data_IF_284437375537
#
_entry.id   IF_284437375537
#
_cell.length_a   1.000
_cell.length_b   1.000
_cell.length_c   1.000
_cell.angle_alpha   90.00
_cell.angle_beta   90.00
_cell.angle_gamma   90.00
#
_symmetry.space_group_name_H-M   'P 1'
#
loop_
_entity.id
_entity.type
_entity.pdbx_description
1 polymer ?
#
# COMPACT_ATOMS: atom_id res chain seq x y z
N UNK A 1 16.83 1.78 -22.71
CA UNK A 1 15.99 1.19 -21.87
C UNK A 1 15.73 1.49 -20.23
N UNK A 2 14.56 1.69 -19.70
CA UNK A 2 14.51 2.28 -18.49
C UNK A 2 13.32 1.28 -17.60
N UNK A 3 13.77 1.39 -16.23
CA UNK A 3 13.07 0.61 -15.55
C UNK A 3 13.01 1.72 -14.45
N UNK A 4 11.23 1.61 -14.34
CA UNK A 4 10.77 2.47 -12.99
C UNK A 4 10.15 1.72 -11.54
N UNK A 5 10.91 2.09 -10.71
CA UNK A 5 10.31 0.89 -9.43
C UNK A 5 10.00 2.20 -8.78
N UNK A 6 8.14 2.51 -8.18
CA UNK A 6 7.78 3.67 -7.43
C UNK A 6 6.99 2.62 -6.59
N UNK A 7 6.45 3.34 -5.46
CA UNK A 7 5.83 2.86 -4.34
C UNK A 7 4.58 3.30 -4.67
N UNK A 8 2.96 2.78 -4.98
CA UNK A 8 1.70 3.82 -4.85
C UNK A 8 1.44 4.35 -3.33
N UNK A 9 1.40 3.69 -2.50
CA UNK A 9 1.90 4.33 -0.98
C UNK A 9 2.83 4.66 -0.30
N UNK A 10 3.17 5.46 0.73
CA UNK A 10 3.95 5.22 2.23
C UNK A 10 4.05 4.14 3.34
N UNK A 11 3.33 3.43 2.95
CA UNK A 11 3.12 2.76 4.25
C UNK A 11 2.83 2.75 5.75
N UNK A 12 2.39 4.15 5.72
CA UNK A 12 2.22 4.67 6.81
C UNK A 12 3.45 4.82 7.83
N UNK A 13 4.64 4.92 7.32
CA UNK A 13 5.70 5.47 7.88
C UNK A 13 6.21 6.93 7.72
N UNK A 14 6.76 7.35 8.87
CA UNK A 14 7.26 8.46 8.75
C UNK A 14 8.12 9.45 8.10
N UNK A 15 7.52 10.49 7.67
CA UNK A 15 8.49 11.02 6.45
C UNK A 15 8.59 12.72 7.05
N UNK A 16 9.62 13.35 7.49
CA UNK A 16 10.28 14.42 7.48
C UNK A 16 9.77 15.70 6.76
N UNK A 17 9.45 15.27 5.50
CA UNK A 17 8.94 16.60 4.41
C UNK A 17 7.56 16.40 4.14
N UNK A 18 7.18 18.02 4.47
CA UNK A 18 5.94 18.32 4.47
C UNK A 18 5.47 18.15 3.05
N UNK A 19 3.88 17.94 3.37
CA UNK A 19 3.67 17.45 1.72
C UNK A 19 3.03 18.56 1.18
N UNK A 20 3.49 19.03 -0.29
CA UNK A 20 2.62 19.92 -0.89
C UNK A 20 1.25 20.32 -0.89
N UNK A 21 0.96 21.46 -0.77
CA UNK A 21 -0.17 22.61 -0.77
C UNK A 21 -0.38 23.23 -1.45
N UNK A 22 0.86 24.10 -2.26
CA UNK A 22 0.74 24.77 -2.93
C UNK A 22 0.69 24.97 -4.25
N UNK A 23 -0.31 25.53 -4.97
CA UNK A 23 -0.42 25.63 -6.32
C UNK A 23 -1.01 23.92 -7.32
N UNK A 24 -1.04 22.96 -6.47
CA UNK A 24 -1.31 22.09 -6.58
C UNK A 24 -2.88 21.67 -7.48
N UNK A 25 -2.58 21.30 -8.81
CA UNK A 25 -4.61 21.44 -9.11
C UNK A 25 -5.29 20.37 -8.65
N UNK A 26 -6.60 20.11 -8.21
CA UNK A 26 -7.29 19.16 -8.69
C UNK A 26 -7.40 18.09 -9.90
N UNK A 27 -7.35 17.37 -9.79
CA UNK A 27 -7.13 16.64 -11.05
C UNK A 27 -8.44 16.71 -12.08
N UNK A 28 -9.46 17.13 -11.78
CA UNK A 28 -10.54 16.64 -12.61
C UNK A 28 -11.84 17.63 -12.36
N UNK A 29 -11.80 18.41 -11.20
CA UNK A 29 -12.82 19.39 -10.48
C UNK A 29 -13.46 18.86 -9.53
N UNK A 30 -13.62 17.01 -9.54
CA UNK A 30 -14.34 16.78 -8.37
C UNK A 30 -13.86 16.85 -7.29
N UNK A 31 -14.69 16.74 -5.94
CA UNK A 31 -14.67 17.11 -4.87
C UNK A 31 -14.80 16.05 -3.86
N UNK A 32 -14.95 15.72 -2.70
CA UNK A 32 -14.97 14.96 -1.72
C UNK A 32 -16.78 15.04 -1.52
N UNK A 33 -17.32 14.17 -0.83
CA UNK A 33 -18.55 14.43 -0.91
C UNK A 33 -18.65 14.82 0.83
N UNK A 34 -19.84 14.85 1.18
CA UNK A 34 -20.22 15.65 2.68
C UNK A 34 -19.52 14.40 3.67
N UNK A 35 -19.28 14.72 4.68
CA UNK A 35 -18.64 15.59 5.57
C UNK A 35 -17.80 16.75 5.28
N UNK A 36 -16.28 15.89 4.23
CA UNK A 36 -15.13 16.53 4.36
C UNK A 36 -14.67 17.62 3.51
N UNK A 37 -15.48 17.45 2.35
CA UNK A 37 -15.69 18.06 0.77
C UNK A 37 -14.19 18.31 0.13
N UNK A 38 -13.07 17.23 0.64
CA UNK A 38 -11.45 17.17 0.24
C UNK A 38 -11.88 18.28 -1.16
N UNK A 39 -10.56 18.78 -1.32
CA UNK A 39 -10.37 19.67 -2.50
C UNK A 39 -9.96 18.57 -3.33
N UNK A 40 -8.89 18.07 -2.91
CA UNK A 40 -7.59 17.23 -4.06
C UNK A 40 -6.82 18.07 -4.54
N UNK A 41 -6.22 19.09 -4.15
CA UNK A 41 -5.49 20.47 -4.27
C UNK A 41 -4.31 20.34 -3.52
N UNK A 42 -4.26 18.99 -2.91
CA UNK A 42 -2.62 18.52 -2.34
C UNK A 42 -1.83 17.05 -3.33
N UNK A 43 -0.81 16.94 -2.65
CA UNK A 43 -0.16 15.82 -2.75
C UNK A 43 -0.23 15.15 -1.03
N UNK A 44 -0.23 13.83 -1.49
CA UNK A 44 0.25 13.17 -0.15
C UNK A 44 1.82 12.60 0.30
N UNK A 45 2.11 12.34 1.24
CA UNK A 45 3.55 11.61 1.79
C UNK A 45 3.95 11.14 1.08
N UNK A 46 5.91 11.53 0.46
CA UNK A 46 6.33 10.83 -0.74
C UNK A 46 6.94 9.23 -0.41
N UNK A 47 7.02 8.80 -1.47
CA UNK A 47 6.91 7.45 -1.91
C UNK A 47 8.48 7.13 -2.55
N UNK A 48 9.21 5.96 -2.23
CA UNK A 48 10.02 6.04 -2.63
C UNK A 48 10.00 5.75 -3.97
N UNK A 49 10.74 6.48 -5.16
CA UNK A 49 11.36 5.56 -6.44
C UNK A 49 12.80 6.04 -7.35
N UNK A 50 12.58 4.49 -7.73
CA UNK A 50 13.66 4.43 -8.56
C UNK A 50 13.46 4.49 -10.01
N UNK A 51 14.82 5.31 -10.41
CA UNK A 51 15.08 5.50 -12.36
C UNK A 51 15.99 4.54 -12.40
N UNK A 52 15.85 3.16 -12.96
CA UNK A 52 17.14 2.54 -13.66
C UNK A 52 17.12 2.63 -14.87
N UNK A 53 18.55 2.99 -15.35
CA UNK A 53 18.44 3.08 -16.89
C UNK A 53 20.29 3.20 -16.99
N UNK A 54 20.69 2.42 -18.18
CA UNK A 54 22.19 2.42 -18.87
C UNK A 54 22.34 4.03 -18.79
N UNK A 55 21.76 4.92 -19.19
CA UNK A 55 21.70 6.54 -19.51
C UNK A 55 21.82 7.38 -18.34
N UNK A 56 22.10 6.57 -17.28
CA UNK A 56 22.03 7.26 -16.13
C UNK A 56 23.44 7.15 -15.25
N UNK A 57 23.71 7.91 -14.75
CA UNK A 57 24.76 7.89 -13.96
C UNK A 57 24.52 7.15 -12.33
N UNK A 58 25.70 6.25 -12.19
CA UNK A 58 26.01 5.64 -11.13
C UNK A 58 25.32 6.85 -9.79
N UNK A 59 24.51 6.34 -9.09
CA UNK A 59 24.22 7.28 -7.43
C UNK A 59 23.73 8.10 -7.90
N UNK A 60 23.12 8.81 -9.32
CA UNK A 60 22.65 9.74 -9.16
C UNK A 60 21.34 10.18 -8.29
N UNK A 61 21.13 11.21 -7.71
CA UNK A 61 19.65 11.81 -6.83
C UNK A 61 19.00 12.61 -7.82
N UNK A 62 17.92 12.69 -8.10
CA UNK A 62 17.39 14.00 -8.73
C UNK A 62 15.98 14.04 -7.67
N UNK A 63 16.04 15.61 -7.54
CA UNK A 63 15.12 16.27 -6.32
C UNK A 63 14.00 16.68 -6.85
N UNK A 64 13.73 18.26 -7.34
CA UNK A 64 12.86 18.75 -8.05
C UNK A 64 12.59 18.78 -9.13
N UNK A 65 11.49 18.64 -9.96
CA UNK A 65 11.48 18.60 -11.24
C UNK A 65 11.57 19.91 -12.05
N UNK A 66 11.77 19.82 -13.11
CA UNK A 66 11.60 21.41 -14.01
C UNK A 66 9.80 21.09 -14.70
N UNK A 67 9.49 21.34 -14.12
CA UNK A 67 8.09 21.61 -14.55
C UNK A 67 7.13 22.34 -15.39
N UNK A 68 5.76 22.22 -15.61
CA UNK A 68 5.38 23.04 -16.54
C UNK A 68 5.33 24.49 -15.93
N UNK A 69 5.28 24.79 -14.26
CA UNK A 69 4.97 25.55 -13.25
C UNK A 69 6.22 25.39 -12.35
N UNK A 70 6.47 26.55 -11.76
CA UNK A 70 7.47 26.81 -10.59
C UNK A 70 7.08 25.53 -9.56
N UNK A 71 5.61 25.55 -9.08
CA UNK A 71 5.17 24.68 -8.05
C UNK A 71 4.96 23.13 -8.62
N UNK A 72 5.40 22.71 -9.61
CA UNK A 72 5.42 21.59 -10.43
C UNK A 72 6.01 20.26 -9.37
N UNK A 73 5.80 19.34 -9.11
CA UNK A 73 6.46 17.96 -8.12
C UNK A 73 6.40 16.87 -9.12
N UNK A 74 7.50 16.10 -8.64
CA UNK A 74 7.17 14.36 -9.30
C UNK A 74 6.08 13.73 -8.82
N UNK A 75 5.56 13.52 -8.77
CA UNK A 75 4.10 12.45 -8.39
C UNK A 75 3.99 11.12 -9.02
N UNK A 76 3.10 10.52 -8.89
CA UNK A 76 2.31 9.00 -9.63
C UNK A 76 2.35 9.81 -11.10
N UNK A 77 1.59 10.78 -11.61
CA UNK A 77 0.99 11.32 -12.55
C UNK A 77 2.62 12.19 -13.66
N UNK A 78 3.62 12.24 -13.09
CA UNK A 78 5.00 12.06 -13.32
C UNK A 78 5.02 11.30 -14.33
N UNK A 79 4.47 10.00 -14.24
CA UNK A 79 4.70 8.66 -15.22
C UNK A 79 3.85 9.00 -16.23
N UNK A 80 2.33 9.06 -16.84
CA UNK A 80 2.27 9.71 -18.09
C UNK A 80 2.50 10.43 -18.31
N UNK A 81 2.85 11.54 -17.79
CA UNK A 81 3.17 13.14 -17.80
C UNK A 81 4.77 12.47 -19.03
N UNK A 82 5.58 12.00 -18.66
CA UNK A 82 7.30 11.92 -18.83
C UNK A 82 6.91 10.70 -20.28
N UNK A 83 5.57 9.57 -20.07
CA UNK A 83 5.97 8.96 -21.25
C UNK A 83 4.80 10.09 -22.14
N UNK A 84 3.87 10.78 -22.31
CA UNK A 84 3.54 11.53 -22.86
C UNK A 84 4.69 12.72 -23.97
N UNK A 85 5.36 13.10 -22.95
CA UNK A 85 6.64 14.20 -23.30
C UNK A 85 7.92 13.08 -24.38
N UNK A 86 8.07 12.30 -23.58
CA UNK A 86 8.64 11.34 -24.58
C UNK A 86 8.59 10.90 -25.44
N UNK A 87 7.23 10.59 -26.15
CA UNK A 87 7.33 9.75 -27.41
C UNK A 87 6.74 11.07 -28.26
N UNK A 88 6.62 12.17 -27.54
CA UNK A 88 5.49 13.49 -28.78
C UNK A 88 4.43 13.30 -28.74
N UNK A 89 3.42 12.48 -27.73
CA UNK A 89 2.04 12.15 -27.93
C UNK A 89 0.86 13.14 -27.88
N UNK A 90 0.66 13.39 -29.21
CA UNK A 90 -0.54 14.62 -29.61
C UNK A 90 -1.84 14.59 -29.04
N UNK A 91 -2.15 13.71 -28.43
CA UNK A 91 -3.37 13.60 -27.41
C UNK A 91 -3.34 14.49 -26.38
N UNK A 92 -4.35 14.68 -25.76
CA UNK A 92 -4.91 15.87 -24.96
C UNK A 92 -3.97 15.10 -23.52
N UNK A 93 -3.15 16.03 -22.37
CA UNK A 93 -3.61 14.97 -21.12
C UNK A 93 -4.83 14.59 -20.63
N UNK A 94 -4.74 13.74 -19.57
CA UNK A 94 -5.66 13.00 -18.92
C UNK A 94 -6.44 13.44 -17.99
N UNK A 95 -5.70 14.42 -17.13
CA UNK A 95 -6.49 15.58 -16.00
C UNK A 95 -5.63 16.83 -16.21
N UNK A 96 -5.95 17.54 -15.39
CA UNK A 96 -4.92 18.53 -14.57
C UNK A 96 -4.15 18.51 -14.08
N UNK A 97 -3.37 17.07 -13.85
CA UNK A 97 -2.44 16.64 -12.35
C UNK A 97 -1.40 16.36 -13.56
N UNK A 98 -1.69 15.24 -14.40
CA UNK A 98 -0.42 15.24 -15.37
C UNK A 98 -0.23 16.24 -16.17
N UNK A 99 -1.09 17.43 -16.86
CA UNK A 99 -0.95 18.50 -17.07
C UNK A 99 0.40 19.33 -16.37
N UNK A 100 0.38 19.02 -15.13
CA UNK A 100 1.05 19.74 -14.29
C UNK A 100 2.54 19.45 -13.62
N UNK A 101 2.21 17.82 -14.05
CA UNK A 101 3.32 16.98 -13.07
C UNK A 101 4.53 17.55 -14.14
N UNK A 102 5.92 17.52 -13.02
CA UNK A 102 6.82 16.99 -13.38
C UNK A 102 7.17 15.84 -14.52
N UNK A 103 7.98 16.03 -14.87
CA UNK A 103 8.74 15.37 -16.15
C UNK A 103 10.49 15.03 -16.32
N UNK A 104 10.47 13.65 -16.02
CA UNK A 104 11.81 13.73 -15.86
C UNK A 104 12.81 12.48 -17.51
N UNK A 105 12.36 13.18 -18.10
CA UNK A 105 12.67 12.40 -19.46
C UNK A 105 14.51 13.06 -19.88
N UNK A 106 14.94 14.26 -19.27
CA UNK A 106 15.97 14.76 -19.33
C UNK A 106 17.29 13.67 -18.46
N UNK A 107 16.77 12.93 -17.47
CA UNK A 107 17.32 12.24 -16.68
C UNK A 107 18.10 11.19 -17.97
N UNK A 108 17.47 10.68 -19.21
CA UNK A 108 17.90 9.79 -19.86
C UNK A 108 19.06 10.39 -21.05
N UNK A 109 18.94 11.98 -20.73
CA UNK A 109 19.57 12.65 -21.72
C UNK A 109 20.79 13.30 -21.12
N UNK A 110 21.67 12.60 -19.98
CA UNK A 110 22.65 13.02 -19.25
C UNK A 110 23.90 12.37 -19.86
N UNK A 111 23.53 11.27 -21.23
CA UNK A 111 24.98 10.55 -21.20
C UNK A 111 25.10 10.82 -22.50
N UNK A 112 25.97 10.73 -23.48
CA UNK A 112 26.23 10.37 -25.35
C UNK A 112 25.96 8.58 -25.25
N UNK A 113 26.47 7.83 -24.35
CA UNK A 113 26.81 6.61 -24.72
C UNK A 113 26.13 5.85 -23.17
N UNK A 114 25.78 4.54 -23.57
CA UNK A 114 25.16 3.87 -22.12
C UNK A 114 26.76 3.43 -21.58
N UNK A 115 25.78 2.98 -20.39
CA UNK A 115 26.87 2.15 -19.41
C UNK A 115 26.98 0.98 -19.76
N UNK A 116 27.73 0.27 -19.63
CA UNK A 116 27.88 -1.41 -19.55
C UNK A 116 28.36 -2.04 -18.55
N UNK A 117 28.28 -1.44 -17.17
CA UNK A 117 28.46 -1.93 -15.81
C UNK A 117 27.15 -2.18 -14.97
N UNK A 118 26.25 -2.87 -15.86
CA UNK A 118 24.81 -3.47 -15.27
C UNK A 118 25.05 -4.50 -14.83
N UNK A 119 24.18 -4.29 -13.28
CA UNK A 119 24.66 -5.02 -12.20
C UNK A 119 23.64 -6.52 -12.37
N UNK A 120 24.61 -7.22 -12.76
CA UNK A 120 23.93 -9.19 -12.91
C UNK A 120 23.45 -9.75 -11.72
N UNK A 121 24.29 -9.67 -10.45
CA UNK A 121 23.59 -9.86 -9.44
C UNK A 121 23.43 -9.20 -8.40
N UNK A 122 22.45 -9.18 -7.68
CA UNK A 122 22.07 -8.72 -6.32
C UNK A 122 22.98 -8.52 -5.01
N UNK A 123 24.16 -7.67 -4.47
CA UNK A 123 25.03 -8.42 -3.63
C UNK A 123 23.97 -9.45 -2.33
N UNK A 124 24.80 -10.07 -1.52
CA UNK A 124 24.27 -10.48 -0.47
C UNK A 124 23.65 -9.68 0.82
N UNK A 125 22.89 -9.79 1.39
CA UNK A 125 22.46 -8.86 2.60
C UNK A 125 22.87 -9.75 3.56
N UNK A 126 24.50 -9.46 4.28
CA UNK A 126 24.96 -10.25 5.09
C UNK A 126 24.50 -9.51 6.57
N UNK A 127 24.15 -8.17 6.62
CA UNK A 127 23.93 -7.60 7.86
C UNK A 127 22.15 -7.82 7.94
N UNK A 128 21.88 -8.00 9.04
CA UNK A 128 20.37 -7.63 9.07
C UNK A 128 20.32 -6.09 9.66
N UNK A 129 19.47 -5.65 9.31
CA UNK A 129 18.94 -4.31 9.25
C UNK A 129 18.47 -3.66 10.53
N UNK A 130 17.57 -5.22 11.14
CA UNK A 130 17.48 -4.98 12.52
C UNK A 130 18.64 -5.59 13.63
N UNK A 131 18.92 -4.71 14.85
CA UNK A 131 19.80 -4.97 16.31
C UNK A 131 19.53 -6.18 16.87
N UNK A 132 18.05 -6.82 16.57
CA UNK A 132 17.55 -7.99 17.31
C UNK A 132 16.35 -8.41 16.77
N UNK A 133 15.94 -9.54 17.53
CA UNK A 133 14.31 -9.76 16.86
C UNK A 133 13.34 -9.07 17.08
N UNK A 134 12.11 -9.69 16.68
CA UNK A 134 10.77 -9.10 17.36
C UNK A 134 10.85 -8.71 19.17
N UNK A 135 9.88 -7.66 19.75
CA UNK A 135 10.05 -7.63 20.77
C UNK A 135 9.12 -8.02 21.06
N UNK A 136 8.60 -9.31 21.58
CA UNK A 136 7.32 -10.17 21.70
C UNK A 136 6.65 -10.05 22.75
N UNK A 137 7.21 -9.68 23.85
CA UNK A 137 6.79 -9.17 25.42
C UNK A 137 6.00 -7.74 25.75
N UNK A 138 6.15 -6.83 24.99
CA UNK A 138 5.71 -5.27 24.97
C UNK A 138 4.45 -5.16 24.47
N UNK A 139 4.01 -4.60 24.92
CA UNK A 139 2.38 -3.69 24.45
C UNK A 139 2.75 -3.72 22.86
N UNK A 140 1.52 -3.39 22.10
CA UNK A 140 1.17 -3.72 20.78
C UNK A 140 0.94 -1.88 20.62
N UNK A 141 1.81 -1.48 19.58
CA UNK A 141 1.34 -0.03 18.75
C UNK A 141 0.09 -0.11 18.72
N UNK A 142 -0.21 1.34 18.38
CA UNK A 142 -1.85 1.41 17.94
C UNK A 142 -2.17 0.90 16.66
N UNK A 143 -1.08 0.69 15.54
CA UNK A 143 -1.26 -0.02 14.21
C UNK A 143 -1.66 -1.73 14.51
N UNK A 144 -0.27 -2.08 15.74
CA UNK A 144 -0.54 -3.23 15.77
C UNK A 144 -2.31 -3.77 16.31
N UNK A 145 -2.65 -2.79 17.10
CA UNK A 145 -3.48 -3.58 17.66
C UNK A 145 -4.91 -3.14 16.13
N UNK A 146 -4.81 -2.05 15.30
CA UNK A 146 -5.70 -2.05 13.89
C UNK A 146 -5.48 -3.24 13.25
N UNK A 147 -4.46 -4.12 13.24
CA UNK A 147 -4.20 -5.00 12.42
C UNK A 147 -4.74 -6.18 12.88
N UNK A 148 -4.85 -6.58 14.61
CA UNK A 148 -5.65 -7.49 15.72
C UNK A 148 -7.27 -7.00 15.46
N UNK A 149 -7.52 -5.83 15.28
CA UNK A 149 -8.98 -5.54 14.70
C UNK A 149 -9.10 -6.28 13.63
N UNK A 150 -8.52 -5.90 12.23
CA UNK A 150 -8.60 -6.78 11.33
C UNK A 150 -9.03 -8.07 11.33
N UNK A 151 -7.93 -8.44 11.89
CA UNK A 151 -7.52 -9.99 12.45
C UNK A 151 -9.36 -10.43 12.71
N UNK A 152 -9.50 -9.98 13.79
CA UNK A 152 -10.86 -10.32 14.18
C UNK A 152 -12.27 -10.12 13.77
N UNK A 153 -11.92 -9.65 12.40
CA UNK A 153 -12.90 -9.86 11.44
C UNK A 153 -12.82 -11.09 10.17
N UNK A 154 -11.62 -12.10 10.49
CA UNK A 154 -11.88 -13.19 9.49
C UNK A 154 -12.19 -14.49 10.52
N UNK A 155 -12.28 -14.13 12.04
CA UNK A 155 -12.93 -15.65 12.76
C UNK A 155 -13.97 -15.50 13.69
N UNK A 156 -14.65 -14.14 13.21
CA UNK A 156 -15.87 -13.51 13.44
C UNK A 156 -15.65 -12.89 15.06
N UNK A 157 -14.76 -12.61 15.35
CA UNK A 157 -14.44 -12.15 17.16
C UNK A 157 -15.26 -10.19 17.45
N UNK A 158 -14.99 -9.72 15.69
CA UNK A 158 -15.50 -8.37 15.70
C UNK A 158 -16.90 -8.33 16.50
N UNK A 159 -17.45 -9.11 16.47
CA UNK A 159 -19.13 -9.49 16.64
C UNK A 159 -19.03 -9.25 19.12
N UNK A 160 -17.69 -9.68 19.49
CA UNK A 160 -17.82 -9.37 20.64
C UNK A 160 -18.12 -8.20 21.23
N UNK A 161 -18.63 -8.27 22.33
CA UNK A 161 -18.53 -6.96 22.96
C UNK A 161 -17.08 -6.67 23.27
N UNK A 162 -15.99 -7.20 23.56
CA UNK A 162 -14.59 -6.73 23.45
C UNK A 162 -14.08 -5.82 22.17
N UNK A 163 -14.72 -5.58 20.80
CA UNK A 163 -14.91 -4.53 20.25
C UNK A 163 -15.00 -3.31 20.26
N UNK A 164 -14.47 -2.55 20.11
CA UNK A 164 -13.03 -2.97 18.76
C UNK A 164 -11.51 -3.04 20.27
N UNK A 165 -11.80 -3.01 21.12
CA UNK A 165 -10.60 -3.38 21.95
C UNK A 165 -9.92 -4.81 22.07
N UNK A 166 -10.14 -5.39 20.77
CA UNK A 166 -10.07 -6.39 20.73
C UNK A 166 -7.83 -6.27 20.73
N UNK A 167 -7.58 -7.38 21.50
CA UNK A 167 -6.15 -6.64 21.73
C UNK A 167 -5.17 -5.88 22.63
N UNK A 168 -6.45 -5.34 23.23
CA UNK A 168 -5.67 -4.99 24.24
C UNK A 168 -5.59 -5.28 25.73
N UNK A 169 -4.29 -5.15 26.09
CA UNK A 169 -3.78 -6.31 27.07
C UNK A 169 -2.86 -7.33 26.35
N UNK A 170 -2.95 -7.62 24.94
CA UNK A 170 -2.19 -8.53 24.57
C UNK A 170 -0.68 -8.31 24.16
N UNK A 171 0.18 -8.65 24.74
CA UNK A 171 1.73 -8.69 24.38
C UNK A 171 1.76 -8.85 22.38
N UNK A 172 2.87 -8.17 21.96
CA UNK A 172 2.97 -8.44 20.72
C UNK A 172 3.05 -10.49 20.00
N UNK A 173 3.93 -10.65 20.81
CA UNK A 173 3.80 -12.48 20.51
C UNK A 173 2.42 -12.73 20.97
N UNK A 174 1.46 -13.10 21.93
CA UNK A 174 0.14 -13.04 21.83
C UNK A 174 -0.94 -12.59 20.79
N UNK A 175 -0.13 -11.44 20.30
CA UNK A 175 -0.96 -10.48 19.00
C UNK A 175 -0.83 -11.90 18.09
N UNK A 176 0.64 -11.41 17.56
CA UNK A 176 0.50 -12.35 16.24
C UNK A 176 0.24 -13.76 16.25
N UNK A 177 0.12 -14.80 17.39
CA UNK A 177 -0.62 -15.84 17.90
C UNK A 177 -1.98 -15.94 17.13
N UNK A 178 -2.77 -14.43 17.87
CA UNK A 178 -3.78 -14.26 17.48
C UNK A 178 -4.05 -14.43 16.00
N UNK A 179 -3.36 -13.38 15.19
CA UNK A 179 -3.62 -13.02 14.00
C UNK A 179 -3.28 -14.59 13.18
N UNK A 180 -2.44 -15.12 13.25
CA UNK A 180 -2.07 -16.79 12.64
C UNK A 180 -3.51 -17.24 12.86
N UNK A 181 -3.83 -17.48 13.62
CA UNK A 181 -4.91 -18.42 13.98
C UNK A 181 -6.37 -18.11 13.36
N UNK A 182 -6.58 -16.60 13.19
CA UNK A 182 -7.40 -16.03 12.97
C UNK A 182 -7.65 -16.18 11.29
N UNK A 183 -6.14 -15.98 10.67
CA UNK A 183 -5.87 -16.65 8.90
C UNK A 183 -6.24 -17.70 9.02
N UNK A 184 -5.54 -18.63 9.96
CA UNK A 184 -5.77 -20.32 9.61
C UNK A 184 -7.22 -21.06 9.70
N UNK A 185 -7.86 -20.40 10.51
CA UNK A 185 -9.14 -20.82 10.95
C UNK A 185 -10.00 -20.14 9.58
N UNK A 186 -10.08 -19.29 8.94
CA UNK A 186 -10.70 -18.66 7.89
C UNK A 186 -10.08 -19.06 6.92
N UNK A 187 -8.94 -19.68 6.24
CA UNK A 187 -8.81 -20.64 5.36
C UNK A 187 -9.20 -21.89 5.30
N UNK A 188 -9.16 -22.17 6.41
CA UNK A 188 -9.53 -23.61 6.84
C UNK A 188 -11.40 -23.75 6.64
N UNK A 189 -12.33 -22.65 7.08
CA UNK A 189 -13.44 -22.78 6.77
C UNK A 189 -13.45 -22.31 5.35
N UNK A 190 -12.94 -21.92 4.31
CA UNK A 190 -12.67 -21.50 2.94
C UNK A 190 -12.61 -22.93 2.34
N UNK A 191 -11.68 -23.54 2.72
CA UNK A 191 -11.56 -24.82 2.06
C UNK A 191 -12.51 -25.87 2.31
N UNK A 192 -12.71 -25.64 3.54
CA UNK A 192 -14.38 -26.27 3.79
C UNK A 192 -15.69 -26.31 2.66
N UNK A 193 -15.77 -24.91 2.96
CA UNK A 193 -16.69 -24.82 1.90
C UNK A 193 -17.11 -24.81 0.61
N UNK A 194 -15.54 -24.55 -0.24
CA UNK A 194 -15.19 -24.91 -1.33
C UNK A 194 -15.45 -26.62 -1.15
N UNK A 195 -14.92 -27.57 -0.52
CA UNK A 195 -15.16 -29.08 -0.70
C UNK A 195 -16.80 -29.36 -0.14
N UNK A 196 -17.76 -28.57 0.13
CA UNK A 196 -19.02 -29.00 0.28
C UNK A 196 -19.70 -28.87 -1.06
N UNK A 197 -19.01 -27.89 -1.67
CA UNK A 197 -19.81 -27.01 -3.22
C UNK A 197 -20.10 -25.62 -2.87
N UNK A 198 -19.57 -24.96 -2.19
CA UNK A 198 -20.12 -23.55 -2.19
C UNK A 198 -19.49 -23.14 -3.39
N UNK A 199 -20.06 -21.73 -3.51
CA UNK A 199 -19.97 -21.28 -5.28
C UNK A 199 -18.24 -20.66 -4.84
N UNK A 200 -17.45 -20.46 -5.61
CA UNK A 200 -15.87 -20.18 -5.64
C UNK A 200 -15.87 -18.63 -5.19
N UNK A 201 -16.78 -17.88 -5.31
CA UNK A 201 -16.98 -16.16 -4.61
C UNK A 201 -17.51 -15.97 -3.49
N UNK A 202 -18.43 -17.37 -3.38
CA UNK A 202 -18.96 -16.86 -1.85
C UNK A 202 -18.22 -16.70 -0.65
N UNK A 203 -18.28 -15.56 -0.17
CA UNK A 203 -17.94 -14.66 0.96
C UNK A 203 -18.17 -16.12 2.58
N UNK A 204 -16.92 -16.46 2.61
CA UNK A 204 -17.32 -17.34 4.52
C UNK A 204 -17.40 -16.49 5.59
N UNK A 205 -18.47 -16.46 5.82
CA UNK A 205 -18.74 -15.41 7.54
C UNK A 205 -18.41 -16.79 8.60
N UNK A 206 -17.67 -15.90 9.13
CA UNK A 206 -17.13 -16.91 10.51
C UNK A 206 -18.06 -16.53 11.68
N UNK A 207 -17.84 -17.27 12.78
CA UNK A 207 -18.94 -17.04 13.97
C UNK A 207 -17.94 -17.03 15.15
N UNK A 208 -17.78 -16.66 16.19
CA UNK A 208 -16.72 -16.58 17.26
C UNK A 208 -16.69 -17.43 18.13
N UNK A 209 -15.58 -18.36 17.81
CA UNK A 209 -14.97 -19.66 18.86
C UNK A 209 -16.08 -19.83 19.91
N UNK A 210 -16.09 -19.02 20.81
CA UNK A 210 -16.84 -18.91 21.95
C UNK A 210 -18.50 -19.24 21.80
N UNK A 211 -18.97 -19.33 20.66
CA UNK A 211 -20.66 -19.51 20.59
C UNK A 211 -20.44 -20.92 19.81
N UNK A 212 -19.52 -21.48 19.27
CA UNK A 212 -19.60 -23.06 19.23
C UNK A 212 -19.08 -23.77 19.78
N UNK A 213 -19.07 -23.86 21.35
CA UNK A 213 -19.08 -24.89 21.92
C UNK A 213 -20.47 -24.89 23.41
N UNK A 214 -21.71 -24.96 22.45
CA UNK A 214 -22.99 -24.83 23.08
C UNK A 214 -24.38 -25.85 22.24
N UNK A 215 -23.53 -26.21 20.92
CA UNK A 215 -24.67 -26.95 20.07
C UNK A 215 -23.54 -28.18 19.68
N UNK A 216 -23.79 -29.22 20.15
CA UNK A 216 -24.39 -30.35 19.43
C UNK A 216 -25.75 -30.27 19.00
N UNK A 217 -25.76 -30.92 17.79
CA UNK A 217 -27.23 -30.55 17.10
C UNK A 217 -28.18 -29.46 16.73
N UNK A 218 -27.84 -28.94 15.59
CA UNK A 218 -29.00 -28.86 14.34
C UNK A 218 -28.10 -28.56 13.08
N UNK A 219 -28.27 -29.20 12.31
CA UNK A 219 -28.04 -29.53 10.57
C UNK A 219 -28.84 -28.55 9.61
N UNK A 220 -28.50 -27.26 10.06
CA UNK A 220 -29.08 -25.91 9.01
C UNK A 220 -28.21 -24.82 9.18
N UNK A 221 -26.91 -25.62 8.32
CA UNK A 221 -25.94 -24.50 7.63
C UNK A 221 -26.32 -24.11 5.67
N UNK A 222 -26.48 -22.83 6.06
CA UNK A 222 -26.32 -22.30 4.43
C UNK A 222 -27.68 -21.49 4.54
N UNK A 223 -27.82 -20.05 5.16
CA UNK A 223 -28.50 -19.38 4.48
C UNK A 223 -27.51 -18.42 3.47
N UNK A 224 -27.93 -18.15 2.15
CA UNK A 224 -26.96 -17.69 1.33
C UNK A 224 -28.03 -16.48 0.59
N UNK A 225 -27.39 -15.48 0.98
CA UNK A 225 -28.09 -14.27 0.40
C UNK A 225 -26.92 -13.24 -0.60
#
# INVERSE_FOLDING_TARGET
MALLITYDEHGGFYDHVPTPVEGVPNPDGIIGPDPYYFAFDRLGVRVPTLLISPWIDKGTVIHEPNGPTPQSQFEHSSIPATVKKLFNLKSNFLTKRDAWAGTFENAFKLRETPRDDCPEKLPEVKQSLRPGGPREDVELSEFQLELIQLASQLNGDHVLNAYPDIGKGMTVGEANRYAEDAVERFLEAGRAALRAGANESAIVIMKPSLTTRTAAVDARYLETF
#
